data_IF_646395627140
#
_entry.id   IF_646395627140
#
_cell.length_a   1.000
_cell.length_b   1.000
_cell.length_c   1.000
_cell.angle_alpha   90.00
_cell.angle_beta   90.00
_cell.angle_gamma   90.00
#
_symmetry.space_group_name_H-M   'P 1'
#
loop_
_entity.id
_entity.type
_entity.pdbx_description
1 polymer ?
#
# COMPACT_ATOMS: atom_id res chain seq x y z
N UNK A 1 0.92 36.71 27.00
CA UNK A 1 0.58 35.14 27.86
C UNK A 1 -0.72 34.38 27.00
N UNK A 2 -1.71 34.93 26.14
CA UNK A 2 -2.75 34.06 25.15
C UNK A 2 -1.78 33.36 24.16
N UNK A 3 -1.08 34.07 23.54
CA UNK A 3 0.11 33.85 22.45
C UNK A 3 0.43 32.30 22.84
N UNK A 4 1.18 32.65 24.47
CA UNK A 4 1.87 31.48 24.82
C UNK A 4 1.30 30.11 24.85
N UNK A 5 0.06 30.52 25.14
CA UNK A 5 -0.57 29.46 25.22
C UNK A 5 -1.44 28.82 24.37
N UNK A 6 -1.76 29.02 23.26
CA UNK A 6 -2.32 29.11 22.19
C UNK A 6 -0.65 28.40 21.17
N UNK A 7 0.04 28.40 21.51
CA UNK A 7 1.29 28.32 21.18
C UNK A 7 1.38 26.48 21.67
N UNK A 8 1.21 25.95 22.86
CA UNK A 8 1.61 25.36 24.07
C UNK A 8 0.78 24.30 23.38
N UNK A 9 -0.95 24.80 23.83
CA UNK A 9 -1.87 23.99 22.94
C UNK A 9 -1.89 23.51 21.77
N UNK A 10 -1.46 24.07 20.75
CA UNK A 10 -0.99 24.03 19.33
C UNK A 10 0.38 22.45 19.42
N UNK A 11 1.42 22.56 20.03
CA UNK A 11 1.97 21.70 20.22
C UNK A 11 1.70 20.26 20.77
N UNK A 12 0.99 20.48 22.27
CA UNK A 12 0.24 19.47 22.68
C UNK A 12 -0.14 18.59 21.90
N UNK A 13 -1.13 19.04 20.81
CA UNK A 13 -1.75 18.45 20.01
C UNK A 13 -1.31 17.74 18.62
N UNK A 14 -0.30 18.66 18.50
CA UNK A 14 0.75 18.47 17.31
C UNK A 14 1.66 16.82 18.09
N UNK A 15 1.66 16.95 19.16
CA UNK A 15 2.11 15.54 20.12
C UNK A 15 1.38 14.61 20.01
N UNK A 16 0.33 14.92 20.71
CA UNK A 16 -0.91 13.60 20.57
C UNK A 16 -1.35 12.99 19.22
N UNK A 17 -1.43 13.55 17.92
CA UNK A 17 -1.78 13.42 16.96
C UNK A 17 -0.16 12.78 16.22
N UNK A 18 0.57 12.57 16.44
CA UNK A 18 1.99 11.94 16.58
C UNK A 18 1.81 10.88 17.16
N UNK A 19 1.75 10.60 18.35
CA UNK A 19 1.70 9.54 19.17
C UNK A 19 0.47 8.55 18.38
N UNK A 20 -0.70 9.18 18.30
CA UNK A 20 -1.78 8.49 17.78
C UNK A 20 -1.16 7.90 16.30
N UNK A 21 -0.57 8.45 15.29
CA UNK A 21 0.01 8.27 14.07
C UNK A 21 0.70 6.97 14.22
N UNK A 22 1.80 7.25 15.59
CA UNK A 22 3.30 5.96 15.75
C UNK A 22 2.27 4.78 15.85
N UNK A 23 1.51 4.84 16.54
CA UNK A 23 0.63 3.64 17.24
C UNK A 23 -0.17 2.95 16.02
N UNK A 24 -1.21 3.83 15.27
CA UNK A 24 -1.47 3.21 13.50
C UNK A 24 -0.63 2.86 12.85
N UNK A 25 0.80 3.07 12.71
CA UNK A 25 1.82 2.34 11.66
C UNK A 25 2.10 1.67 12.31
N UNK A 26 2.10 0.69 13.67
CA UNK A 26 2.75 -0.41 14.01
C UNK A 26 1.62 -1.46 13.96
N UNK A 27 0.06 -0.92 14.38
CA UNK A 27 -1.20 -1.44 14.22
C UNK A 27 -1.02 -2.03 12.55
N UNK A 28 -0.49 -1.60 11.47
CA UNK A 28 -0.61 -2.15 10.40
C UNK A 28 0.20 -2.43 10.04
N UNK A 29 1.54 -1.90 10.49
CA UNK A 29 2.80 -3.20 10.22
C UNK A 29 2.91 -4.36 10.75
N UNK A 30 1.87 -4.75 12.36
CA UNK A 30 1.72 -6.01 12.73
C UNK A 30 1.08 -6.88 11.99
N UNK A 31 -0.34 -5.83 11.08
CA UNK A 31 -1.37 -6.77 10.39
C UNK A 31 -0.66 -7.21 9.07
N UNK A 32 0.24 -6.47 8.45
CA UNK A 32 0.74 -6.46 7.12
C UNK A 32 1.65 -7.81 7.56
N UNK A 33 2.55 -7.90 8.87
CA UNK A 33 3.27 -9.18 9.12
C UNK A 33 2.12 -10.39 9.08
N UNK A 34 1.01 -10.39 9.68
CA UNK A 34 -0.06 -11.11 10.43
C UNK A 34 -0.33 -11.62 8.69
N UNK A 35 -0.75 -10.55 7.65
CA UNK A 35 -1.55 -11.36 6.68
C UNK A 35 -0.69 -12.25 6.09
N UNK A 36 0.74 -11.78 5.55
CA UNK A 36 1.74 -12.37 5.23
C UNK A 36 2.03 -14.01 5.54
N UNK A 37 1.86 -14.01 7.08
CA UNK A 37 1.97 -15.57 8.16
C UNK A 37 1.03 -16.19 7.47
N UNK A 38 -0.37 -15.85 7.23
CA UNK A 38 -1.81 -16.03 6.40
C UNK A 38 -1.92 -16.45 5.31
N UNK A 39 -1.08 -15.81 4.28
CA UNK A 39 -1.98 -15.82 3.11
C UNK A 39 -0.98 -17.26 2.34
N UNK A 40 -0.22 -18.27 2.99
CA UNK A 40 -0.29 -19.39 2.18
C UNK A 40 -1.09 -20.47 3.09
N UNK A 41 -1.25 -20.25 3.81
CA UNK A 41 -1.63 -21.35 5.00
C UNK A 41 -3.76 -21.30 5.12
N UNK A 42 -4.18 -19.97 5.38
CA UNK A 42 -5.31 -19.29 5.63
C UNK A 42 -5.83 -18.21 4.45
N UNK A 43 -5.56 -18.13 3.32
CA UNK A 43 -6.00 -16.55 2.38
C UNK A 43 -6.96 -16.19 2.97
N UNK A 44 -8.19 -16.68 3.09
CA UNK A 44 -9.13 -16.07 3.14
C UNK A 44 -9.28 -15.04 4.34
N UNK A 45 -8.55 -15.68 5.77
CA UNK A 45 -8.67 -15.03 6.81
C UNK A 45 -7.80 -13.83 6.46
N UNK A 46 -6.98 -13.96 5.87
CA UNK A 46 -5.66 -13.04 5.52
C UNK A 46 -6.21 -12.07 5.07
N UNK A 47 -7.28 -12.22 3.91
CA UNK A 47 -8.06 -10.96 2.96
C UNK A 47 -9.40 -10.35 3.99
N UNK A 48 -9.88 -10.72 4.77
CA UNK A 48 -11.09 -10.38 5.28
C UNK A 48 -10.04 -9.39 6.93
N UNK A 49 -9.14 -9.94 6.99
CA UNK A 49 -8.17 -9.45 8.20
C UNK A 49 -7.55 -8.00 7.57
N UNK A 50 -7.50 -8.47 6.32
CA UNK A 50 -6.53 -7.07 5.46
C UNK A 50 -8.01 -6.22 4.91
N UNK A 51 -9.16 -6.20 4.81
CA UNK A 51 -10.28 -5.46 3.72
C UNK A 51 -10.85 -5.16 5.17
N UNK A 52 -10.60 -5.28 6.33
CA UNK A 52 -10.94 -4.84 7.56
C UNK A 52 -10.31 -3.40 8.23
N UNK A 53 -8.76 -3.98 8.20
CA UNK A 53 -8.26 -2.72 8.62
C UNK A 53 -8.03 -1.77 7.14
N UNK A 54 -8.27 -2.00 5.89
CA UNK A 54 -8.28 -0.74 5.04
C UNK A 54 -10.31 -0.11 5.17
N UNK A 55 -10.83 -0.59 5.13
CA UNK A 55 -11.86 -0.13 5.47
C UNK A 55 -12.34 0.46 6.82
N UNK A 56 -11.48 0.01 8.13
CA UNK A 56 -11.45 1.17 9.02
C UNK A 56 -10.64 2.66 9.15
N UNK A 57 -9.77 2.39 7.80
CA UNK A 57 -8.71 3.58 7.85
C UNK A 57 -9.37 4.58 6.47
N UNK A 58 -10.02 3.92 5.33
CA UNK A 58 -11.31 4.48 4.81
C UNK A 58 -12.62 5.04 5.47
N UNK A 59 -12.73 4.88 6.38
CA UNK A 59 -14.11 5.33 7.20
C UNK A 59 -13.17 6.74 7.98
N UNK A 60 -12.51 6.10 8.74
CA UNK A 60 -11.90 7.39 9.28
C UNK A 60 -11.44 8.43 8.45
N UNK A 61 -10.99 8.10 7.25
CA UNK A 61 -10.44 9.31 6.34
C UNK A 61 -11.29 10.43 5.56
N UNK A 62 -12.28 9.85 5.76
CA UNK A 62 -13.80 10.24 5.01
C UNK A 62 -14.42 11.02 6.17
N UNK A 63 -14.39 10.69 7.68
CA UNK A 63 -14.93 11.21 8.69
C UNK A 63 -13.91 12.60 9.11
N UNK A 64 -12.50 12.62 9.31
CA UNK A 64 -11.81 13.53 10.21
C UNK A 64 -11.32 14.12 8.48
N UNK A 65 -11.02 15.45 8.68
CA UNK A 65 -10.70 16.35 7.83
C UNK A 65 -9.25 16.06 7.47
N UNK A 66 -8.15 17.05 7.33
CA UNK A 66 -6.64 17.10 7.00
C UNK A 66 -6.00 16.48 8.13
N UNK A 67 -6.82 15.92 8.91
CA UNK A 67 -5.91 14.86 10.35
C UNK A 67 -4.99 13.42 9.80
N UNK A 68 -5.37 13.16 8.20
CA UNK A 68 -4.92 11.90 7.68
C UNK A 68 -3.90 11.68 7.14
N UNK A 69 -3.18 13.36 6.92
CA UNK A 69 -2.24 13.63 6.28
C UNK A 69 -0.74 13.14 7.44
N UNK A 70 -0.54 13.36 8.40
CA UNK A 70 0.41 13.31 9.23
C UNK A 70 0.75 11.64 9.28
N UNK A 71 0.39 10.84 8.91
CA UNK A 71 0.64 9.29 8.83
C UNK A 71 1.91 8.56 8.17
N UNK A 72 2.33 9.59 7.62
CA UNK A 72 3.64 9.62 7.03
C UNK A 72 4.93 10.03 7.89
N UNK A 73 5.15 9.28 9.26
CA UNK A 73 6.17 9.87 9.84
C UNK A 73 7.34 9.10 9.35
N UNK A 74 8.49 9.60 9.61
CA UNK A 74 9.98 8.66 9.23
C UNK A 74 10.30 7.71 10.51
N UNK A 75 9.32 6.86 10.72
CA UNK A 75 9.61 5.64 11.69
C UNK A 75 11.10 4.95 10.78
N UNK A 76 11.88 4.71 11.85
CA UNK A 76 13.23 3.80 11.92
C UNK A 76 12.72 2.39 11.89
N UNK A 77 11.72 1.78 11.17
CA UNK A 77 11.44 0.56 11.01
C UNK A 77 12.12 -0.49 10.17
N UNK A 78 11.27 -1.62 9.83
CA UNK A 78 11.62 -2.78 8.70
C UNK A 78 11.12 -1.89 7.57
N UNK A 79 12.36 -1.35 6.71
CA UNK A 79 11.80 -1.01 5.47
C UNK A 79 10.95 -1.67 4.45
N UNK A 80 11.21 -2.93 4.70
CA UNK A 80 10.12 -4.04 3.84
C UNK A 80 8.85 -4.39 4.36
N UNK A 81 8.41 -3.85 5.36
CA UNK A 81 7.32 -4.04 5.94
C UNK A 81 6.07 -2.78 5.97
N UNK A 82 7.44 -1.33 5.84
CA UNK A 82 7.01 0.11 5.99
C UNK A 82 6.47 0.78 4.28
N UNK A 83 7.19 -0.26 3.38
CA UNK A 83 6.54 0.16 2.10
C UNK A 83 5.15 0.10 1.49
N UNK A 84 4.61 -0.95 1.87
CA UNK A 84 3.38 -1.39 1.80
C UNK A 84 2.32 -0.70 2.67
N UNK A 85 2.89 0.16 3.90
CA UNK A 85 1.62 0.53 4.80
C UNK A 85 2.00 2.12 4.15
N UNK A 86 2.96 2.61 3.52
CA UNK A 86 3.07 4.00 2.94
C UNK A 86 2.73 4.19 1.67
N UNK A 87 2.68 3.14 0.70
CA UNK A 87 1.71 3.11 -0.65
C UNK A 87 0.66 2.94 -0.20
N UNK A 88 0.34 1.95 1.10
CA UNK A 88 -1.56 2.16 0.96
C UNK A 88 -1.76 3.90 1.59
N UNK A 89 -1.26 3.95 2.30
CA UNK A 89 -1.74 5.68 2.92
C UNK A 89 -2.03 6.73 1.88
N UNK A 90 -0.47 6.70 0.99
CA UNK A 90 -0.31 7.63 0.03
C UNK A 90 -1.13 7.41 -0.66
N UNK A 91 -1.96 6.35 -1.24
CA UNK A 91 -2.58 5.99 -2.51
C UNK A 91 -4.11 6.06 -1.73
N UNK A 92 -4.93 6.20 -0.66
CA UNK A 92 -6.12 6.32 -0.38
C UNK A 92 -6.06 7.92 -0.36
N UNK A 93 -4.92 8.73 0.26
CA UNK A 93 -5.07 10.09 0.25
C UNK A 93 -5.19 10.92 -0.86
N UNK A 94 -4.79 10.29 -1.98
CA UNK A 94 -4.16 10.60 -3.18
C UNK A 94 -6.05 10.12 -3.91
N UNK A 95 -6.52 9.17 -3.88
CA UNK A 95 -7.50 8.32 -4.36
C UNK A 95 -8.72 9.09 -3.86
N UNK A 96 -8.99 9.56 -2.67
CA UNK A 96 -9.68 11.00 -2.09
C UNK A 96 -9.70 11.81 -2.72
N UNK A 97 -8.56 12.47 -2.79
CA UNK A 97 -8.37 13.87 -3.27
C UNK A 97 -8.51 13.70 -5.04
N UNK A 98 -8.69 12.45 -5.50
CA UNK A 98 -9.14 12.22 -7.06
C UNK A 98 -10.86 11.89 -6.98
N UNK A 99 -11.27 12.09 -5.71
CA UNK A 99 -13.11 11.90 -5.66
C UNK A 99 -13.27 10.55 -5.97
N UNK A 100 -12.33 9.32 -5.70
CA UNK A 100 -12.89 7.58 -5.80
C UNK A 100 -14.02 7.93 -4.72
N UNK A 101 -14.84 6.89 -5.05
CA UNK A 101 -16.02 6.57 -4.11
C UNK A 101 -15.81 5.22 -2.94
N UNK A 102 -15.91 5.14 -1.94
CA UNK A 102 -15.66 4.69 -0.70
C UNK A 102 -15.15 3.31 -1.11
N UNK A 103 -16.17 2.63 -2.14
CA UNK A 103 -16.08 1.45 -2.05
C UNK A 103 -14.38 0.88 -3.63
N UNK A 104 -14.01 2.16 -4.32
CA UNK A 104 -12.91 2.60 -4.75
C UNK A 104 -12.06 2.51 -4.11
N UNK A 105 -11.54 3.31 -3.01
CA UNK A 105 -10.98 3.31 -2.16
C UNK A 105 -10.95 2.16 -1.54
N UNK A 106 -11.32 1.47 -0.87
CA UNK A 106 -11.30 0.12 -0.16
C UNK A 106 -10.76 -0.78 -1.23
N UNK A 107 -10.78 -0.91 -2.59
CA UNK A 107 -10.54 -1.71 -3.62
C UNK A 107 -8.95 -1.26 -3.69
N UNK A 108 -8.61 0.01 -3.50
CA UNK A 108 -7.28 0.69 -4.00
C UNK A 108 -6.58 0.44 -2.41
N UNK A 109 -7.22 0.62 -1.32
CA UNK A 109 -6.25 0.26 -0.35
C UNK A 109 -5.76 -0.77 -0.20
N UNK A 110 -6.78 -2.08 -0.82
CA UNK A 110 -6.64 -3.50 -0.27
C UNK A 110 -5.25 -3.91 -1.41
N UNK A 111 -5.73 -3.20 -2.72
CA UNK A 111 -4.57 -3.65 -4.01
C UNK A 111 -3.39 -3.22 -2.91
N UNK A 112 -3.06 -1.50 -2.91
CA UNK A 112 -1.84 -1.28 -2.24
C UNK A 112 -1.23 -1.78 -1.05
N UNK A 113 -1.93 -2.82 -0.31
CA UNK A 113 -1.36 -3.19 0.81
C UNK A 113 -0.93 -4.45 0.58
N UNK A 114 -1.07 -5.27 -0.18
CA UNK A 114 -1.57 -6.64 -0.90
C UNK A 114 -0.50 -6.28 -2.24
N UNK A 115 0.10 -5.64 -2.90
CA UNK A 115 0.91 -5.60 -4.36
C UNK A 115 2.46 -6.08 -4.44
N UNK A 116 2.68 -6.53 -3.39
CA UNK A 116 4.10 -6.68 -3.40
C UNK A 116 3.81 -8.21 -2.45
N UNK A 117 2.76 -9.04 -2.40
CA UNK A 117 2.78 -9.96 -0.88
C UNK A 117 3.41 -11.36 -1.76
N UNK A 118 3.91 -11.10 -3.14
CA UNK A 118 4.25 -12.24 -3.94
C UNK A 118 5.48 -12.43 -3.47
N UNK A 119 6.39 -10.73 -3.14
CA UNK A 119 7.87 -10.98 -2.73
C UNK A 119 8.17 -12.23 -2.17
N UNK A 120 7.72 -12.34 -1.08
CA UNK A 120 7.81 -13.62 0.14
C UNK A 120 8.08 -15.07 -0.78
N UNK A 121 7.64 -14.81 -1.99
CA UNK A 121 7.87 -16.27 -2.51
C UNK A 121 9.52 -16.13 -3.70
N UNK A 122 9.69 -14.93 -3.53
CA UNK A 122 11.54 -14.47 -4.48
C UNK A 122 12.41 -15.35 -3.20
N UNK A 123 13.19 -15.85 -4.23
CA UNK A 123 14.71 -15.75 -3.48
C UNK A 123 15.40 -14.45 -3.08
N UNK A 124 15.55 -14.66 -1.62
CA UNK A 124 16.24 -13.25 -0.53
C UNK A 124 16.88 -12.70 -1.91
N UNK A 125 17.80 -13.25 -2.25
CA UNK A 125 18.80 -12.05 -3.11
C UNK A 125 18.52 -11.18 -4.17
N UNK A 126 17.03 -11.93 -4.68
CA UNK A 126 16.00 -10.87 -5.81
C UNK A 126 14.77 -10.18 -4.99
N UNK A 127 14.55 -10.54 -4.26
CA UNK A 127 13.51 -9.95 -3.33
C UNK A 127 13.41 -8.25 -3.20
N UNK A 128 13.88 -7.70 -3.01
CA UNK A 128 14.61 -6.36 -3.23
C UNK A 128 15.61 -6.18 -4.31
N UNK A 129 14.74 -4.90 -4.88
CA UNK A 129 14.99 -4.24 -6.69
C UNK A 129 16.66 -3.69 -5.78
N UNK A 130 17.51 -3.89 -6.93
CA UNK A 130 18.86 -3.30 -6.88
C UNK A 130 19.22 -2.93 -8.05
N UNK A 131 19.62 -1.78 -8.45
CA UNK A 131 20.39 -1.53 -9.62
C UNK A 131 21.18 -1.89 -10.21
N UNK A 132 21.99 -3.02 -9.53
CA UNK A 132 23.04 -3.88 -10.35
C UNK A 132 22.34 -5.42 -10.63
N UNK A 133 21.05 -5.28 -10.71
CA UNK A 133 20.35 -6.69 -11.20
C UNK A 133 21.19 -7.18 -12.51
N UNK A 134 21.64 -8.43 -13.04
CA UNK A 134 21.57 -9.30 -14.50
C UNK A 134 19.82 -9.20 -14.89
N UNK A 135 20.14 -9.29 -16.53
CA UNK A 135 18.72 -9.93 -16.89
C UNK A 135 17.98 -10.72 -16.42
N UNK A 136 18.73 -11.69 -15.33
CA UNK A 136 17.85 -12.96 -15.48
C UNK A 136 17.36 -12.63 -14.17
N UNK A 137 18.04 -11.93 -12.87
CA UNK A 137 18.06 -11.43 -11.64
C UNK A 137 16.60 -10.35 -11.94
N UNK A 138 16.74 -9.61 -12.94
CA UNK A 138 15.88 -8.67 -12.84
C UNK A 138 14.08 -9.04 -13.60
N UNK A 139 14.14 -9.83 -14.42
CA UNK A 139 13.02 -11.31 -14.62
C UNK A 139 12.64 -12.15 -13.66
N UNK A 140 13.48 -12.48 -12.55
CA UNK A 140 13.03 -13.25 -11.44
C UNK A 140 12.69 -12.34 -10.16
N UNK A 141 12.83 -11.00 -10.67
CA UNK A 141 12.49 -10.22 -9.77
C UNK A 141 10.96 -10.09 -9.98
N UNK A 142 10.58 -9.37 -11.71
CA UNK A 142 9.48 -9.59 -12.27
C UNK A 142 8.56 -10.81 -11.98
N UNK A 143 8.70 -11.18 -11.22
CA UNK A 143 8.02 -12.96 -11.17
C UNK A 143 7.26 -12.42 -9.53
N UNK A 144 7.29 -11.45 -9.14
CA UNK A 144 6.52 -11.57 -7.55
C UNK A 144 4.91 -10.52 -7.99
N UNK A 145 5.12 -10.01 -9.36
CA UNK A 145 3.71 -9.47 -9.94
C UNK A 145 2.85 -10.96 -10.10
N UNK A 146 3.19 -12.11 -10.78
CA UNK A 146 2.72 -13.54 -10.87
C UNK A 146 2.45 -14.03 -9.14
N UNK A 147 3.10 -13.88 -8.31
CA UNK A 147 3.41 -14.73 -6.94
C UNK A 147 2.01 -14.07 -6.30
N UNK A 148 2.04 -12.47 -6.22
CA UNK A 148 1.18 -11.88 -5.68
C UNK A 148 -0.39 -11.92 -6.24
N UNK A 149 -0.66 -11.98 -7.51
CA UNK A 149 -2.03 -12.65 -8.03
C UNK A 149 -2.43 -13.94 -7.95
N UNK A 150 -1.12 -14.57 -7.52
CA UNK A 150 -1.90 -15.98 -7.12
C UNK A 150 -2.18 -15.47 -5.85
N UNK A 151 -1.53 -15.78 -4.91
CA UNK A 151 -2.06 -15.51 -3.41
C UNK A 151 -3.32 -14.78 -3.59
N UNK A 152 -3.61 -13.33 -4.11
CA UNK A 152 -4.89 -12.67 -4.38
C UNK A 152 -5.87 -13.14 -4.71
N UNK A 153 -5.82 -14.21 -5.56
CA UNK A 153 -6.79 -14.56 -6.38
C UNK A 153 -7.23 -16.41 -4.65
N UNK A 154 -6.46 -16.62 -4.18
CA UNK A 154 -6.45 -17.50 -3.43
C UNK A 154 -7.11 -16.90 -2.14
N UNK A 155 -7.21 -15.71 -2.03
CA UNK A 155 -7.69 -14.89 -0.32
C UNK A 155 -9.33 -14.64 -1.49
N UNK A 156 -9.31 -14.81 -2.67
CA UNK A 156 -11.06 -14.44 -3.18
C UNK A 156 -10.98 -12.91 -3.57
N UNK A 157 -9.96 -12.20 -3.86
CA UNK A 157 -10.42 -10.90 -3.99
C UNK A 157 -10.91 -10.48 -4.92
N UNK A 158 -11.56 -8.86 -5.02
CA UNK A 158 -12.42 -8.68 -5.84
C UNK A 158 -11.14 -8.48 -7.47
N UNK A 159 -12.35 -8.19 -8.36
CA UNK A 159 -11.52 -8.09 -9.88
C UNK A 159 -10.91 -6.83 -10.21
N UNK A 160 -11.45 -5.49 -9.83
CA UNK A 160 -10.47 -4.49 -9.50
C UNK A 160 -9.24 -4.26 -9.12
N UNK A 161 -9.00 -5.33 -7.78
CA UNK A 161 -8.11 -5.36 -6.78
C UNK A 161 -7.05 -6.52 -6.85
N UNK A 162 -6.89 -7.35 -8.15
CA UNK A 162 -6.51 -8.52 -9.04
C UNK A 162 -5.50 -7.40 -10.39
N UNK A 163 -6.83 -6.52 -10.92
CA UNK A 163 -6.37 -5.79 -12.12
C UNK A 163 -5.11 -4.76 -11.34
N UNK A 164 -5.30 -4.04 -10.24
CA UNK A 164 -4.31 -3.23 -9.94
C UNK A 164 -3.38 -3.97 -9.59
N UNK A 165 -3.39 -5.24 -8.77
CA UNK A 165 -2.10 -6.05 -8.21
C UNK A 165 -1.41 -6.43 -9.82
N UNK A 166 -2.05 -6.73 -10.83
CA UNK A 166 -1.27 -6.89 -11.97
C UNK A 166 -0.90 -5.90 -12.59
N UNK A 167 -0.80 -4.92 -12.28
CA UNK A 167 -0.73 -3.69 -12.89
C UNK A 167 0.05 -2.38 -12.79
N UNK A 168 0.91 -2.81 -11.14
CA UNK A 168 0.96 -1.68 -10.06
C UNK A 168 2.79 -1.82 -10.79
N UNK A 169 3.55 -2.27 -11.66
CA UNK A 169 4.44 -2.12 -12.36
C UNK A 169 4.37 -1.56 -13.91
N UNK A 170 3.10 -1.41 -14.54
CA UNK A 170 2.72 -0.62 -15.54
C UNK A 170 3.27 0.72 -15.81
N UNK A 171 3.76 1.37 -16.99
CA UNK A 171 4.13 2.54 -16.85
C UNK A 171 3.44 3.20 -18.42
N UNK A 172 2.78 4.58 -17.85
CA UNK A 172 1.81 5.31 -19.12
C UNK A 172 2.36 5.21 -20.90
N UNK A 173 3.84 4.22 -20.48
CA UNK A 173 4.16 4.98 -22.01
C UNK A 173 4.40 3.31 -22.48
N UNK A 174 4.28 2.28 -21.77
CA UNK A 174 4.23 0.50 -21.81
C UNK A 174 5.32 -0.05 -22.05
N UNK A 175 6.18 1.17 -21.70
CA UNK A 175 7.56 -0.27 -21.14
C UNK A 175 7.51 -0.28 -19.61
N UNK A 176 6.39 -0.63 -19.20
CA UNK A 176 6.41 -1.11 -17.63
C UNK A 176 6.70 -2.76 -17.76
N UNK A 177 5.92 -3.48 -16.60
CA UNK A 177 5.72 -4.91 -16.77
C UNK A 177 4.66 -5.46 -15.81
N UNK A 178 3.93 -6.47 -16.29
CA UNK A 178 4.35 -7.50 -16.68
C UNK A 178 3.93 -7.63 -17.94
N UNK A 179 2.78 -6.91 -18.77
CA UNK A 179 1.86 -6.71 -19.22
C UNK A 179 1.96 -5.64 -20.48
N UNK A 180 2.77 -4.74 -20.22
CA UNK A 180 3.38 -3.50 -21.30
C UNK A 180 2.18 -3.17 -21.62
N UNK A 181 1.26 -2.58 -21.25
CA UNK A 181 0.35 -2.01 -21.32
C UNK A 181 0.21 -0.60 -21.04
N UNK A 182 -0.43 0.61 -22.36
CA UNK A 182 -0.03 1.83 -22.04
C UNK A 182 -1.58 1.95 -21.05
N UNK A 183 -1.39 3.37 -20.69
CA UNK A 183 -2.12 4.08 -19.87
C UNK A 183 -3.53 3.90 -20.11
N UNK A 184 -4.24 4.30 -21.27
CA UNK A 184 -5.72 3.88 -21.82
C UNK A 184 -5.84 2.63 -21.41
N UNK A 185 -4.80 1.68 -21.55
CA UNK A 185 -5.90 0.35 -20.81
C UNK A 185 -5.61 -0.15 -19.47
N UNK A 186 -4.77 1.03 -18.26
CA UNK A 186 -4.59 0.65 -17.37
C UNK A 186 -5.58 0.83 -16.58
N UNK A 187 -6.48 0.45 -15.51
CA UNK A 187 -7.11 0.76 -14.51
C UNK A 187 -7.12 1.72 -13.73
N UNK A 188 -8.16 2.99 -13.50
CA UNK A 188 -7.76 3.69 -13.23
C UNK A 188 -7.07 3.78 -11.24
N UNK A 189 -7.88 2.82 -10.66
CA UNK A 189 -6.94 2.58 -9.20
C UNK A 189 -5.52 2.04 -9.91
N UNK A 190 -5.12 0.87 -10.59
CA UNK A 190 -3.89 0.59 -10.65
C UNK A 190 -3.23 1.71 -10.89
N UNK A 191 -3.53 3.02 -12.06
CA UNK A 191 -2.77 3.74 -12.60
C UNK A 191 -2.08 4.29 -11.02
N UNK A 192 -2.96 4.92 -9.75
CA UNK A 192 -2.64 5.61 -8.76
C UNK A 192 -1.30 4.68 -7.97
N UNK A 193 -1.90 3.54 -7.96
CA UNK A 193 -1.13 2.29 -7.17
C UNK A 193 0.43 2.35 -8.02
N UNK A 194 0.78 2.20 -9.34
CA UNK A 194 1.52 2.37 -10.01
C UNK A 194 2.04 3.93 -9.94
N UNK A 195 2.24 4.81 -9.65
CA UNK A 195 2.41 6.47 -9.57
C UNK A 195 2.72 5.77 -8.29
N UNK A 196 2.48 5.90 -6.98
CA UNK A 196 2.81 5.75 -5.52
C UNK A 196 3.52 4.81 -5.23
N UNK A 197 3.31 3.45 -5.74
CA UNK A 197 4.63 2.67 -5.82
C UNK A 197 5.84 2.69 -6.31
N UNK A 198 6.14 3.53 -7.35
CA UNK A 198 7.32 4.19 -7.83
C UNK A 198 7.79 5.21 -6.89
N UNK A 199 6.72 5.70 -6.40
CA UNK A 199 7.43 7.15 -5.38
C UNK A 199 8.15 6.60 -4.28
N UNK A 200 7.74 6.23 -3.68
CA UNK A 200 8.05 4.89 -2.18
C UNK A 200 9.49 4.41 -2.18
N UNK A 201 9.71 3.73 -3.38
CA UNK A 201 10.85 2.83 -3.87
C UNK A 201 11.99 4.12 -4.34
#
# INVERSE_FOLDING_TARGET
AQARRERVEQLAAQQRALLVCERRCGEALRQYRRTIELSSTQPKEAAQQCQAMVKGVVGEMMCEGESAIRLLSESAGDKSAMHPVNVTIVSLLLGKAMGLSVQELEDLGTAAFLHDIGKIMLPDRVRWYEDNFSSAEYKLYQDHVSHSLKLAKAMELSAPVLLAIAQHHEMADGSGFPLKIRAEAQSPIARILALVNRYDN
#
